data_IF_794086151129
#
_entry.id   IF_794086151129
#
_cell.length_a   1.000
_cell.length_b   1.000
_cell.length_c   1.000
_cell.angle_alpha   90.00
_cell.angle_beta   90.00
_cell.angle_gamma   90.00
#
_symmetry.space_group_name_H-M   'P 1'
#
loop_
_entity.id
_entity.type
_entity.pdbx_description
1 polymer ?
#
# COMPACT_ATOMS: atom_id res chain seq x y z
N UNK A 1 -6.36 -2.26 1.06
CA UNK A 1 -5.27 -2.57 -0.29
C UNK A 1 -6.06 -2.46 -1.59
N UNK A 2 -7.03 -3.94 -0.88
CA UNK A 2 -8.00 -4.71 -1.98
C UNK A 2 -8.91 -3.76 -2.11
N UNK A 3 -9.52 -3.57 -1.08
CA UNK A 3 -11.16 -2.73 -1.06
C UNK A 3 -10.75 -1.29 -2.22
N UNK A 4 -9.72 -1.15 -1.61
CA UNK A 4 -8.87 0.24 -2.60
C UNK A 4 -9.12 0.20 -4.46
N UNK A 5 -8.80 -1.05 -4.56
CA UNK A 5 -8.47 -1.12 -5.86
C UNK A 5 -9.63 -1.68 -6.93
N UNK A 6 -10.71 -2.58 -5.66
CA UNK A 6 -12.17 -2.52 -6.41
C UNK A 6 -12.63 -2.01 -6.23
N UNK A 7 -12.81 -0.23 -5.56
CA UNK A 7 -13.46 0.72 -5.84
C UNK A 7 -13.00 1.16 -6.80
N UNK A 8 -12.13 1.33 -7.19
CA UNK A 8 -11.07 2.01 -8.20
C UNK A 8 -11.38 1.25 -9.31
N UNK A 9 -11.84 0.22 -9.39
CA UNK A 9 -12.64 -0.66 -10.79
C UNK A 9 -10.84 -1.85 -11.36
N UNK A 10 -10.29 -1.65 -10.52
CA UNK A 10 -9.71 -2.63 -10.91
C UNK A 10 -10.07 -4.26 -10.41
N UNK A 11 -9.30 -5.22 -10.88
CA UNK A 11 -9.84 -6.49 -10.94
C UNK A 11 -8.85 -7.46 -9.21
N UNK A 12 -9.69 -8.15 -9.02
CA UNK A 12 -9.03 -9.08 -8.01
C UNK A 12 -9.00 -10.54 -8.35
N UNK A 13 -7.55 -10.88 -8.40
CA UNK A 13 -7.50 -12.50 -9.39
C UNK A 13 -6.58 -13.09 -8.37
N UNK A 14 -6.88 -14.47 -8.76
CA UNK A 14 -6.01 -15.38 -7.81
C UNK A 14 -4.41 -14.84 -7.95
N UNK A 15 -3.67 -15.33 -7.28
CA UNK A 15 -1.78 -14.70 -7.84
C UNK A 15 -1.85 -16.03 -8.56
N UNK A 16 -0.87 -15.46 -9.64
CA UNK A 16 -0.42 -16.44 -10.50
C UNK A 16 1.03 -17.29 -10.07
N UNK A 17 1.34 -16.65 -8.84
CA UNK A 17 2.72 -17.21 -7.97
C UNK A 17 2.15 -17.59 -7.21
N UNK A 18 0.95 -18.34 -7.03
CA UNK A 18 0.26 -19.26 -5.52
C UNK A 18 0.36 -18.21 -4.32
N UNK A 19 -0.64 -18.72 -3.39
CA UNK A 19 -0.44 -17.78 -2.00
C UNK A 19 0.55 -18.05 -1.34
N UNK A 20 0.87 -16.84 -0.47
CA UNK A 20 1.80 -16.74 0.54
C UNK A 20 1.29 -16.67 2.00
N UNK A 21 1.93 -17.55 2.58
CA UNK A 21 1.29 -17.49 4.04
C UNK A 21 2.32 -17.30 5.19
N UNK A 22 2.45 -16.12 5.50
CA UNK A 22 3.22 -15.71 6.69
C UNK A 22 4.75 -15.68 6.37
N UNK A 23 5.32 -15.34 5.33
CA UNK A 23 6.58 -15.34 4.25
C UNK A 23 7.47 -14.48 4.30
N UNK A 24 8.33 -13.17 4.92
CA UNK A 24 8.98 -12.48 4.13
C UNK A 24 9.42 -12.14 3.16
N UNK A 25 8.86 -11.35 2.34
CA UNK A 25 8.84 -11.05 0.66
C UNK A 25 9.78 -9.69 0.53
N UNK A 26 10.73 -9.96 -0.82
CA UNK A 26 11.33 -8.78 -0.90
C UNK A 26 10.53 -7.60 -1.40
N UNK A 27 9.57 -6.58 -1.12
CA UNK A 27 9.26 -5.42 -2.14
C UNK A 27 9.85 -4.26 -2.74
N UNK A 28 9.85 -4.25 -3.85
CA UNK A 28 10.54 -3.34 -4.83
C UNK A 28 9.52 -1.89 -4.91
N UNK A 29 9.64 -0.83 -5.16
CA UNK A 29 9.06 0.49 -5.38
C UNK A 29 9.08 1.50 -6.03
N UNK A 30 8.44 2.13 -6.32
CA UNK A 30 8.86 3.38 -7.38
C UNK A 30 9.48 4.67 -6.59
N UNK A 31 9.31 4.94 -5.09
CA UNK A 31 9.18 5.93 -4.37
C UNK A 31 8.24 6.80 -3.80
N UNK A 32 6.62 6.62 -4.52
CA UNK A 32 5.86 7.42 -4.59
C UNK A 32 5.17 6.96 -3.45
N UNK A 33 4.27 7.83 -3.16
CA UNK A 33 3.08 7.61 -1.55
C UNK A 33 4.01 7.63 -0.45
N UNK A 34 3.88 6.15 0.25
CA UNK A 34 4.01 5.80 1.51
C UNK A 34 5.50 5.42 1.24
N UNK A 35 6.02 5.30 0.37
CA UNK A 35 7.32 5.03 -0.06
C UNK A 35 8.44 6.03 -0.09
N UNK A 36 7.83 6.88 0.08
CA UNK A 36 9.26 8.67 -0.30
C UNK A 36 10.11 8.75 0.35
N UNK A 37 10.04 7.83 1.24
CA UNK A 37 11.05 7.92 2.41
C UNK A 37 11.79 6.49 2.78
N UNK A 38 11.41 5.54 2.04
CA UNK A 38 11.33 4.28 2.01
C UNK A 38 13.30 3.86 1.19
N UNK A 39 13.63 2.74 2.38
CA UNK A 39 14.85 2.14 1.67
C UNK A 39 14.11 1.79 0.15
N UNK A 40 15.40 1.33 -0.55
CA UNK A 40 15.32 1.02 -2.05
C UNK A 40 14.71 -0.30 -1.85
N UNK A 41 14.84 -1.50 -1.27
CA UNK A 41 14.25 -2.78 -1.21
C UNK A 41 13.91 -2.86 0.38
N UNK A 42 12.65 -3.47 0.42
CA UNK A 42 12.15 -3.79 1.22
C UNK A 42 11.70 -5.10 1.60
N UNK A 43 11.88 -5.49 2.86
CA UNK A 43 11.68 -7.10 3.29
C UNK A 43 9.98 -7.11 4.20
N UNK A 44 8.82 -7.19 3.65
CA UNK A 44 7.49 -7.67 4.63
C UNK A 44 7.19 -8.44 4.49
N UNK A 45 6.34 -9.09 5.57
CA UNK A 45 5.32 -10.23 5.87
C UNK A 45 4.52 -9.99 5.15
N UNK A 46 3.71 -11.33 4.29
CA UNK A 46 3.00 -11.23 2.89
C UNK A 46 1.85 -12.61 3.45
N UNK A 47 0.46 -12.33 3.30
CA UNK A 47 -0.49 -13.20 4.07
C UNK A 47 -1.71 -12.89 2.82
N UNK A 48 -1.18 -13.69 1.34
CA UNK A 48 -1.86 -13.45 0.77
C UNK A 48 -1.74 -14.53 -1.08
N UNK A 49 -3.30 -14.85 -1.35
CA UNK A 49 -3.10 -15.80 -2.59
C UNK A 49 -4.55 -14.89 -3.47
N UNK A 50 -4.72 -13.62 -3.47
CA UNK A 50 -5.33 -12.98 -4.03
C UNK A 50 -4.81 -11.95 -4.41
N UNK A 51 -4.31 -11.22 -5.41
CA UNK A 51 -3.97 -9.54 -5.69
C UNK A 51 -4.69 -8.79 -6.37
N UNK A 52 -3.90 -7.56 -7.07
CA UNK A 52 -5.20 -6.32 -7.75
C UNK A 52 -4.34 -6.51 -8.97
N UNK A 53 -5.26 -6.53 -10.33
CA UNK A 53 -4.53 -6.10 -11.35
C UNK A 53 -5.51 -4.80 -11.80
N UNK A 54 -4.09 -4.19 -12.08
CA UNK A 54 -4.23 -2.99 -12.82
C UNK A 54 -5.27 -2.76 -13.95
N UNK A 55 -6.60 -1.87 -14.15
CA UNK A 55 -7.18 -1.92 -15.33
C UNK A 55 -7.44 -0.39 -15.80
N UNK A 56 -7.26 0.51 -14.75
CA UNK A 56 -7.35 2.01 -15.19
C UNK A 56 -5.95 2.67 -14.69
N UNK A 57 -6.09 3.98 -14.75
CA UNK A 57 -5.65 4.80 -14.11
C UNK A 57 -5.70 5.62 -13.11
N UNK A 58 -7.15 5.15 -12.42
CA UNK A 58 -7.61 6.43 -11.61
C UNK A 58 -6.54 6.11 -10.44
N UNK A 59 -6.16 4.79 -10.20
CA UNK A 59 -5.21 5.18 -8.65
C UNK A 59 -3.96 4.46 -9.32
N UNK A 60 -2.46 4.55 -8.87
CA UNK A 60 -1.03 4.04 -9.08
C UNK A 60 -0.59 2.66 -8.54
N UNK A 61 -0.24 1.30 -9.46
CA UNK A 61 0.29 0.78 -8.81
C UNK A 61 1.71 1.52 -8.27
N UNK A 62 2.25 1.49 -6.80
CA UNK A 62 3.67 2.07 -6.42
C UNK A 62 4.55 0.63 -5.90
N UNK A 63 3.95 -0.45 -5.80
CA UNK A 63 5.08 -1.48 -5.17
C UNK A 63 4.79 -2.64 -5.40
N UNK A 64 5.53 -3.36 -5.66
CA UNK A 64 5.55 -5.07 -6.24
C UNK A 64 6.61 -5.92 -5.60
N UNK A 65 6.20 -7.39 -6.13
CA UNK A 65 7.01 -8.23 -5.01
C UNK A 65 8.14 -8.25 -5.73
N UNK A 66 8.96 -9.13 -5.54
CA UNK A 66 10.98 -9.49 -6.00
C UNK A 66 10.18 -9.71 -7.65
N UNK A 67 9.53 -10.34 -8.06
CA UNK A 67 9.57 -10.60 -9.34
C UNK A 67 8.88 -9.64 -10.20
N UNK A 68 8.43 -8.62 -9.70
CA UNK A 68 7.80 -7.13 -10.27
C UNK A 68 6.58 -7.28 -10.98
N UNK A 69 5.66 -8.56 -10.98
CA UNK A 69 4.78 -9.11 -11.15
C UNK A 69 3.40 -8.50 -10.70
N UNK A 70 3.46 -9.06 -9.42
CA UNK A 70 2.63 -8.81 -8.77
C UNK A 70 2.51 -7.46 -7.97
N UNK A 71 1.63 -6.89 -7.88
CA UNK A 71 1.51 -5.25 -6.89
C UNK A 71 1.06 -5.40 -5.63
N UNK A 72 1.51 -4.75 -5.13
CA UNK A 72 1.83 -4.68 -3.50
C UNK A 72 1.70 -3.28 -3.01
N UNK A 73 1.82 -2.25 -3.83
CA UNK A 73 1.21 -1.23 -3.24
C UNK A 73 0.30 -0.27 -4.10
N UNK A 74 -0.65 0.53 -3.79
CA UNK A 74 -1.29 0.97 -4.59
C UNK A 74 -1.27 2.81 -3.79
N UNK A 75 -0.95 3.85 -4.65
CA UNK A 75 -1.14 5.20 -4.09
C UNK A 75 -2.43 5.82 -5.20
N UNK A 76 -3.31 6.88 -4.58
CA UNK A 76 -3.83 8.41 -5.61
C UNK A 76 -2.96 9.33 -6.22
N UNK A 77 -3.33 9.17 -7.29
CA UNK A 77 -2.10 10.72 -7.74
C UNK A 77 -2.11 12.08 -6.95
N UNK A 78 -3.38 12.35 -6.77
CA UNK A 78 -3.72 13.54 -5.84
C UNK A 78 -4.06 13.45 -4.48
N UNK A 79 -4.92 11.93 -4.12
CA UNK A 79 -5.57 12.32 -2.94
C UNK A 79 -4.22 11.69 -1.74
N UNK A 80 -4.82 11.60 -0.22
CA UNK A 80 -3.64 10.63 0.33
C UNK A 80 -4.58 9.18 0.84
N UNK A 81 -4.34 8.71 -0.24
CA UNK A 81 -5.25 7.30 -0.09
C UNK A 81 -3.66 6.21 -0.39
N UNK A 82 -3.60 5.53 0.17
CA UNK A 82 -2.33 4.52 -0.03
C UNK A 82 -2.99 3.35 0.62
N UNK A 83 -2.35 2.26 -0.20
CA UNK A 83 -2.95 0.87 0.00
C UNK A 83 -1.24 0.24 0.02
N UNK A 84 -1.19 -0.67 1.02
CA UNK A 84 -0.47 -1.78 0.98
C UNK A 84 -0.82 -3.83 0.76
N UNK A 85 -0.19 -4.59 0.57
CA UNK A 85 -1.05 -5.42 0.14
C UNK A 85 -0.51 -6.49 1.41
N UNK A 86 0.98 -6.15 1.21
CA UNK A 86 2.13 -6.64 3.07
C UNK A 86 1.27 -6.49 4.07
N UNK A 87 1.87 -6.94 5.31
CA UNK A 87 1.49 -6.88 6.88
C UNK A 87 2.88 -6.15 7.57
N UNK A 88 2.65 -4.71 6.90
CA UNK A 88 3.98 -4.11 7.68
C UNK A 88 4.17 -4.55 9.12
N UNK A 89 2.81 -4.36 9.71
CA UNK A 89 3.00 -4.44 11.40
C UNK A 89 3.21 -5.71 11.83
N UNK A 90 3.71 -6.77 11.13
CA UNK A 90 4.28 -8.09 11.46
C UNK A 90 5.82 -7.90 11.91
N UNK A 91 6.02 -8.92 13.11
CA UNK A 91 7.58 -8.69 13.22
C UNK A 91 8.23 -9.50 12.07
N UNK A 92 7.53 -10.53 10.99
CA UNK A 92 8.71 -10.58 10.03
C UNK A 92 8.86 -9.36 9.31
N UNK A 93 8.23 -8.23 9.14
CA UNK A 93 8.16 -7.05 8.28
C UNK A 93 8.92 -6.16 9.09
N UNK A 94 10.68 -6.26 9.16
CA UNK A 94 11.61 -5.44 9.66
C UNK A 94 11.88 -3.85 9.25
N UNK A 95 11.06 -3.78 7.88
CA UNK A 95 11.05 -2.47 7.27
C UNK A 95 9.91 -1.71 7.64
N UNK A 96 8.59 -2.48 8.41
CA UNK A 96 7.36 -2.35 8.56
C UNK A 96 7.15 -1.27 9.45
N UNK A 97 7.80 -0.76 10.32
CA UNK A 97 7.65 -0.09 11.42
C UNK A 97 8.16 1.73 10.95
N UNK A 98 9.07 1.71 10.05
CA UNK A 98 9.35 3.08 9.23
C UNK A 98 8.10 3.62 8.27
N UNK A 99 7.70 2.53 7.42
CA UNK A 99 6.15 2.45 6.67
C UNK A 99 5.52 3.18 7.24
N UNK A 100 4.67 2.67 8.71
CA UNK A 100 3.86 2.65 9.28
C UNK A 100 3.94 4.25 10.12
N UNK A 101 5.09 4.37 10.39
CA UNK A 101 5.39 6.20 11.03
C UNK A 101 5.47 7.17 9.63
N UNK A 102 5.53 6.60 8.47
CA UNK A 102 5.24 7.40 7.42
C UNK A 102 3.86 7.71 7.22
N UNK A 103 2.75 7.07 7.29
CA UNK A 103 1.70 6.53 6.90
C UNK A 103 1.23 6.96 8.32
N UNK A 104 1.19 7.23 9.36
CA UNK A 104 0.26 7.73 10.14
C UNK A 104 0.51 9.05 10.59
N UNK A 105 1.90 9.64 10.14
CA UNK A 105 2.17 11.23 10.07
C UNK A 105 1.52 11.89 9.05
N UNK A 106 1.00 11.44 7.92
CA UNK A 106 0.77 11.55 6.91
C UNK A 106 -1.39 11.57 7.19
N UNK A 107 -1.40 10.38 7.60
CA UNK A 107 -2.26 10.18 8.05
C UNK A 107 -3.25 11.41 9.29
N UNK A 108 -2.93 11.87 10.04
CA UNK A 108 -2.76 12.66 11.36
C UNK A 108 -3.31 14.14 10.31
N UNK A 109 -2.03 14.24 9.79
CA UNK A 109 -2.09 15.66 8.92
C UNK A 109 -3.34 15.73 8.32
N UNK A 110 -4.00 15.08 7.38
CA UNK A 110 -5.09 14.83 6.89
C UNK A 110 -6.29 15.14 7.69
N UNK A 111 -6.16 13.96 8.83
CA UNK A 111 -7.24 13.95 9.81
C UNK A 111 -7.88 15.39 10.60
N UNK A 112 -6.08 15.90 10.97
CA UNK A 112 -6.14 17.54 11.57
C UNK A 112 -6.55 18.31 10.35
N UNK A 113 -6.90 18.35 9.08
CA UNK A 113 -7.10 18.86 8.05
C UNK A 113 -8.71 18.93 7.76
N UNK A 114 -9.29 17.95 7.86
CA UNK A 114 -10.75 17.35 8.29
C UNK A 114 -11.19 18.21 9.38
N UNK A 115 -11.00 17.64 10.67
CA UNK A 115 -11.95 18.50 11.69
C UNK A 115 -11.42 20.13 11.94
N UNK A 116 -10.30 20.11 11.27
CA UNK A 116 -10.61 21.85 11.18
C UNK A 116 -12.01 22.48 10.23
N UNK A 117 -11.98 21.79 9.11
CA UNK A 117 -13.14 22.09 8.19
C UNK A 117 -14.33 21.87 8.68
N UNK A 118 -14.35 20.52 9.66
CA UNK A 118 -16.07 20.48 10.37
C UNK A 118 -16.27 21.48 11.14
N UNK A 119 -15.58 21.69 12.52
CA UNK A 119 -15.42 22.80 13.37
C UNK A 119 -15.63 23.70 12.70
N UNK A 120 -15.46 24.87 11.61
CA UNK A 120 -15.92 25.76 10.79
C UNK A 120 -17.17 25.61 10.18
N UNK A 121 -17.65 24.60 9.93
CA UNK A 121 -18.97 24.10 9.44
C UNK A 121 -19.91 24.13 10.81
N UNK A 122 -21.12 25.08 10.68
CA UNK A 122 -22.21 25.23 12.03
C UNK A 122 -23.17 23.91 11.50
#
# INVERSE_FOLDING_TARGET
HQAIGLAAGWNLVESPLGAVHGVPSGITHDGSGLFQKASENLVMMRYNSLVLEANNEDIKANAWDESGSLIMGLTHPHLPIDGVQFHPESVGSPDGRALLKTFLTSSTQVINSEVNKQVRQP
#
